data_IF_383061359947
#
_entry.id   IF_383061359947
#
_cell.length_a   1.000
_cell.length_b   1.000
_cell.length_c   1.000
_cell.angle_alpha   90.00
_cell.angle_beta   90.00
_cell.angle_gamma   90.00
#
_symmetry.space_group_name_H-M   'P 1'
#
loop_
_entity.id
_entity.type
_entity.pdbx_description
1 polymer ?
#
# COMPACT_ATOMS: atom_id res chain seq x y z
N UNK A 1 9.99 -23.75 -7.11
CA UNK A 1 8.66 -23.31 -6.82
C UNK A 1 7.77 -24.43 -6.13
N UNK A 2 6.81 -24.35 -4.87
CA UNK A 2 5.97 -24.55 -4.32
C UNK A 2 5.12 -25.41 -5.27
N UNK A 3 4.59 -26.60 -5.18
CA UNK A 3 3.60 -27.12 -6.22
C UNK A 3 2.00 -26.02 -5.59
N UNK A 4 1.38 -25.57 -6.45
CA UNK A 4 -0.07 -25.08 -5.91
C UNK A 4 -0.96 -26.50 -5.89
N UNK A 5 -1.34 -26.35 -4.76
CA UNK A 5 -2.22 -28.05 -4.15
C UNK A 5 -3.39 -26.99 -3.18
N UNK A 6 -4.55 -27.57 -3.42
CA UNK A 6 -5.80 -27.06 -1.95
C UNK A 6 -5.21 -27.07 -0.91
N UNK A 7 -4.02 -27.84 -0.70
CA UNK A 7 -4.18 -28.44 1.14
C UNK A 7 -2.97 -26.70 0.81
N UNK A 8 -2.21 -26.40 0.46
CA UNK A 8 -1.34 -25.67 0.47
C UNK A 8 -1.55 -23.76 0.06
N UNK A 9 -3.19 -23.88 -0.52
CA UNK A 9 -3.83 -22.58 -0.62
C UNK A 9 -5.06 -22.43 0.64
N UNK A 10 -5.35 -23.62 1.14
CA UNK A 10 -6.86 -23.57 1.89
C UNK A 10 -6.27 -22.99 3.44
N UNK A 11 -5.15 -22.58 4.33
CA UNK A 11 -5.17 -21.33 4.91
C UNK A 11 -4.91 -20.23 4.46
N UNK A 12 -4.95 -19.78 3.46
CA UNK A 12 -5.19 -18.18 2.62
C UNK A 12 -6.89 -18.08 2.36
N UNK A 13 -7.56 -19.56 1.80
CA UNK A 13 -8.99 -19.02 1.94
C UNK A 13 -9.70 -18.65 2.77
N UNK A 14 -10.29 -17.42 2.52
CA UNK A 14 -11.37 -16.31 3.99
C UNK A 14 -12.36 -16.73 3.22
N UNK A 15 -13.25 -16.10 1.84
CA UNK A 15 -14.57 -16.32 2.14
C UNK A 15 -14.55 -16.81 0.45
N UNK A 16 -15.80 -17.41 -0.01
CA UNK A 16 -16.69 -17.52 -1.57
C UNK A 16 -17.82 -17.09 -1.60
N UNK A 17 -18.04 -16.37 -2.58
CA UNK A 17 -19.25 -15.89 -2.47
C UNK A 17 -19.61 -15.74 -4.45
N UNK A 18 -20.60 -16.53 -4.39
CA UNK A 18 -21.26 -16.36 -5.65
C UNK A 18 -22.33 -15.34 -6.17
N UNK A 19 -21.99 -14.92 -7.45
CA UNK A 19 -22.74 -13.42 -7.52
C UNK A 19 -23.15 -13.59 -9.37
N UNK A 20 -24.05 -13.75 -9.36
CA UNK A 20 -24.31 -13.75 -10.99
C UNK A 20 -23.87 -14.96 -12.40
N UNK A 21 -23.34 -15.91 -11.09
CA UNK A 21 -22.83 -17.18 -11.95
C UNK A 21 -21.09 -17.33 -12.18
N UNK A 22 -20.57 -15.96 -11.34
CA UNK A 22 -19.33 -16.16 -11.14
C UNK A 22 -19.07 -16.27 -9.43
N UNK A 23 -18.15 -17.30 -9.57
CA UNK A 23 -17.40 -17.68 -7.93
C UNK A 23 -16.60 -16.61 -7.35
N UNK A 24 -16.93 -15.48 -6.62
CA UNK A 24 -15.96 -14.71 -5.81
C UNK A 24 -14.81 -15.35 -4.61
N UNK A 25 -13.54 -15.32 -4.81
CA UNK A 25 -12.26 -16.09 -3.83
C UNK A 25 -12.19 -15.01 -3.38
N UNK A 26 -11.88 -15.18 -2.08
CA UNK A 26 -10.81 -14.43 -1.68
C UNK A 26 -10.26 -15.04 -0.38
N UNK A 27 -8.88 -14.46 -0.57
CA UNK A 27 -7.68 -15.35 -0.19
C UNK A 27 -6.82 -14.32 0.48
N UNK A 28 -6.73 -14.60 2.09
CA UNK A 28 -5.90 -13.74 2.89
C UNK A 28 -4.63 -14.31 2.75
N UNK A 29 -3.50 -13.37 3.30
CA UNK A 29 -2.24 -13.82 3.62
C UNK A 29 -2.30 -13.71 5.32
N UNK A 30 -1.91 -14.82 5.54
CA UNK A 30 -1.94 -14.94 7.18
C UNK A 30 -0.61 -14.31 7.98
N UNK A 31 0.49 -13.48 7.17
CA UNK A 31 0.86 -12.97 7.61
C UNK A 31 1.12 -11.27 7.28
N UNK A 32 0.68 -10.98 6.66
CA UNK A 32 -0.50 -9.31 6.54
C UNK A 32 -1.68 -9.45 6.48
N UNK A 33 -2.43 -10.33 6.55
CA UNK A 33 -3.93 -10.00 6.36
C UNK A 33 -4.10 -9.50 5.43
N UNK A 34 -3.59 -9.05 4.29
CA UNK A 34 -4.19 -8.45 2.87
C UNK A 34 -4.99 -9.79 2.14
N UNK A 35 -6.03 -8.94 1.92
CA UNK A 35 -7.04 -10.16 0.94
C UNK A 35 -6.55 -9.36 -0.79
N UNK A 36 -6.91 -10.61 -1.04
CA UNK A 36 -6.88 -10.82 -2.87
C UNK A 36 -7.73 -11.56 -3.44
N UNK A 37 -9.02 -10.90 -3.97
CA UNK A 37 -9.81 -11.27 -4.83
C UNK A 37 -9.77 -12.09 -6.11
N UNK A 38 -10.14 -12.85 -6.25
CA UNK A 38 -9.80 -13.66 -7.85
C UNK A 38 -11.84 -14.25 -8.15
N UNK A 39 -11.36 -13.84 -9.42
CA UNK A 39 -12.95 -14.02 -10.32
C UNK A 39 -12.73 -15.46 -11.13
N UNK A 40 -13.57 -16.21 -10.85
CA UNK A 40 -13.51 -17.59 -11.61
C UNK A 40 -15.17 -18.13 -12.11
N UNK A 41 -15.41 -18.29 -13.40
CA UNK A 41 -16.65 -18.78 -14.04
C UNK A 41 -16.54 -20.24 -12.98
N UNK A 42 -18.14 -20.40 -13.05
CA UNK A 42 -18.20 -21.90 -12.92
C UNK A 42 -17.81 -22.90 -13.16
N UNK A 43 -17.40 -22.82 -15.14
CA UNK A 43 -16.75 -23.64 -15.85
C UNK A 43 -15.47 -23.62 -15.51
N UNK A 44 -14.67 -23.20 -14.72
CA UNK A 44 -12.85 -22.87 -14.37
C UNK A 44 -12.34 -22.05 -14.96
N UNK A 45 -12.58 -21.13 -16.13
CA UNK A 45 -12.20 -19.98 -16.80
C UNK A 45 -12.51 -18.66 -16.01
N UNK A 46 -10.72 -18.17 -15.77
CA UNK A 46 -10.65 -16.95 -15.04
C UNK A 46 -10.54 -15.76 -15.93
N UNK A 47 -11.93 -14.82 -15.49
CA UNK A 47 -11.96 -13.57 -16.03
C UNK A 47 -10.85 -12.76 -15.16
N UNK A 48 -9.95 -12.26 -15.95
CA UNK A 48 -8.31 -11.82 -15.62
C UNK A 48 -9.06 -10.27 -14.62
N UNK A 49 -7.39 -10.38 -14.02
CA UNK A 49 -7.62 -9.60 -12.75
C UNK A 49 -7.48 -8.03 -13.59
N UNK A 50 -8.66 -7.38 -12.93
CA UNK A 50 -9.00 -5.68 -13.66
C UNK A 50 -7.73 -5.27 -12.77
N UNK A 51 -6.65 -4.58 -13.57
CA UNK A 51 -5.42 -3.90 -12.47
C UNK A 51 -5.39 -2.76 -13.32
N UNK A 52 -5.20 -1.82 -12.85
CA UNK A 52 -5.25 0.04 -13.11
C UNK A 52 -3.69 0.35 -12.31
N UNK A 53 -2.23 0.65 -12.43
CA UNK A 53 -1.33 0.80 -11.89
C UNK A 53 -0.45 1.93 -12.03
N UNK A 54 -0.22 2.63 -11.44
CA UNK A 54 0.91 3.48 -11.02
C UNK A 54 1.55 4.06 -9.49
N UNK A 55 2.67 4.72 -9.45
CA UNK A 55 3.19 4.89 -7.76
C UNK A 55 1.94 5.00 -7.58
N UNK A 56 1.24 6.10 -7.42
CA UNK A 56 -0.14 6.03 -6.55
C UNK A 56 -0.85 4.97 -5.93
N UNK A 57 -0.97 3.83 -6.87
CA UNK A 57 -1.56 2.15 -6.58
C UNK A 57 -0.92 1.34 -5.34
N UNK A 58 0.43 2.08 -5.53
CA UNK A 58 0.92 1.48 -4.16
C UNK A 58 0.66 1.76 -2.65
N UNK A 59 0.74 3.68 -3.13
CA UNK A 59 0.26 4.11 -1.57
C UNK A 59 -1.30 3.91 -1.39
N UNK A 60 -1.85 4.00 -2.53
CA UNK A 60 -3.61 3.44 -2.42
C UNK A 60 -4.02 1.96 -1.69
N UNK A 61 -3.16 1.24 -2.24
CA UNK A 61 -3.69 -0.42 -1.76
C UNK A 61 -3.24 0.03 -0.22
N UNK A 62 -2.26 0.46 -0.12
CA UNK A 62 -1.75 0.64 1.54
C UNK A 62 -2.62 1.19 2.18
N UNK A 63 -3.16 2.61 1.93
CA UNK A 63 -3.94 3.36 2.81
C UNK A 63 -6.02 2.80 2.64
N UNK A 64 -6.43 2.53 1.45
CA UNK A 64 -7.39 1.41 1.31
C UNK A 64 -7.60 0.67 2.81
N UNK A 65 -6.28 -0.12 2.65
CA UNK A 65 -6.25 -1.32 3.62
C UNK A 65 -5.93 -0.62 5.26
N UNK A 66 -6.07 0.61 5.14
CA UNK A 66 -5.92 1.55 6.45
C UNK A 66 -7.17 2.42 6.96
N UNK A 67 -7.84 2.18 5.66
CA UNK A 67 -8.75 3.63 6.10
C UNK A 67 -10.16 2.57 5.61
N UNK A 68 -10.33 1.13 5.55
CA UNK A 68 -11.07 0.43 5.96
C UNK A 68 -12.26 0.44 4.89
N UNK A 69 -12.74 -0.55 3.89
CA UNK A 69 -14.14 0.11 2.88
C UNK A 69 -15.39 -0.14 3.89
N UNK A 70 -16.29 0.73 3.54
CA UNK A 70 -17.84 1.08 4.31
C UNK A 70 -18.03 -0.47 4.20
N UNK A 71 -18.75 -1.64 5.14
CA UNK A 71 -18.96 -2.50 5.82
C UNK A 71 -20.05 -2.95 4.70
N UNK A 72 -19.74 -4.15 4.18
CA UNK A 72 -20.54 -4.71 3.32
C UNK A 72 -21.85 -5.93 4.32
N UNK A 73 -23.26 -5.79 4.30
CA UNK A 73 -24.05 -6.93 5.09
C UNK A 73 -23.69 -8.31 4.19
N UNK A 74 -24.11 -9.58 5.14
CA UNK A 74 -23.74 -10.67 5.06
C UNK A 74 -24.85 -11.43 4.34
N UNK A 75 -24.74 -11.70 3.11
CA UNK A 75 -25.98 -13.16 2.85
C UNK A 75 -25.55 -14.36 2.00
N UNK A 76 -24.86 -14.99 2.86
CA UNK A 76 -24.37 -15.79 1.64
C UNK A 76 -25.29 -16.78 1.34
N UNK A 77 -25.98 -17.60 -0.08
CA UNK A 77 -26.84 -18.43 -0.74
C UNK A 77 -25.73 -19.70 -0.65
N UNK A 78 -25.60 -20.82 -0.31
CA UNK A 78 -25.02 -22.33 0.16
C UNK A 78 -25.32 -22.72 -1.92
N UNK A 79 -23.72 -22.62 -2.28
CA UNK A 79 -23.42 -23.72 -3.54
C UNK A 79 -24.07 -24.91 -3.21
N UNK A 80 -24.07 -25.56 -4.52
CA UNK A 80 -24.26 -27.16 -4.50
C UNK A 80 -22.85 -27.58 -5.37
N UNK A 81 -21.86 -27.61 -5.14
CA UNK A 81 -20.84 -27.67 -5.66
C UNK A 81 -20.24 -29.33 -5.27
N UNK A 82 -19.55 -30.29 -5.93
CA UNK A 82 -18.95 -31.52 -5.23
C UNK A 82 -17.39 -31.05 -4.57
N UNK A 83 -16.87 -31.29 -3.55
CA UNK A 83 -16.05 -31.38 -2.82
C UNK A 83 -14.20 -31.17 -3.88
N UNK A 84 -14.83 -31.88 -5.21
CA UNK A 84 -13.74 -32.31 -6.12
C UNK A 84 -13.40 -31.15 -6.98
N UNK A 85 -14.92 -30.69 -7.44
CA UNK A 85 -14.84 -29.51 -8.30
C UNK A 85 -14.62 -28.38 -7.40
N UNK A 86 -15.13 -28.14 -5.87
CA UNK A 86 -14.51 -26.78 -5.43
C UNK A 86 -12.96 -27.13 -5.32
N UNK A 87 -12.19 -28.23 -4.87
CA UNK A 87 -10.62 -28.07 -4.31
C UNK A 87 -10.18 -27.22 -6.12
N UNK A 88 -10.45 -28.00 -7.25
CA UNK A 88 -10.13 -27.66 -8.46
C UNK A 88 -10.04 -25.95 -9.08
N UNK A 89 -11.53 -25.81 -8.47
CA UNK A 89 -12.11 -24.10 -9.08
C UNK A 89 -11.13 -22.94 -7.77
N UNK A 90 -10.82 -23.60 -6.77
CA UNK A 90 -10.62 -23.31 -5.57
C UNK A 90 -8.67 -23.00 -6.49
N UNK A 91 -8.26 -23.73 -6.68
CA UNK A 91 -6.71 -23.92 -7.40
C UNK A 91 -6.52 -22.91 -8.21
N UNK A 92 -7.16 -23.07 -9.10
CA UNK A 92 -7.85 -21.87 -10.31
C UNK A 92 -7.78 -20.54 -10.44
N UNK A 93 -8.36 -20.20 -9.37
CA UNK A 93 -9.20 -19.09 -8.87
C UNK A 93 -7.52 -18.63 -7.94
N UNK A 94 -6.60 -18.79 -7.37
CA UNK A 94 -5.18 -18.95 -6.47
C UNK A 94 -4.28 -18.66 -7.33
N UNK A 95 -4.19 -19.98 -8.98
CA UNK A 95 -3.38 -19.37 -9.90
C UNK A 95 -3.44 -17.81 -10.60
N UNK A 96 -4.98 -17.50 -10.59
CA UNK A 96 -5.00 -16.37 -11.11
C UNK A 96 -4.84 -14.82 -10.54
N UNK A 97 -4.35 -14.98 -9.22
CA UNK A 97 -3.59 -14.39 -8.30
C UNK A 97 -1.97 -14.66 -7.58
N UNK A 98 -1.52 -16.44 -7.85
CA UNK A 98 -0.64 -16.44 -7.66
C UNK A 98 0.53 -15.54 -7.74
N UNK A 99 0.48 -14.82 -9.04
CA UNK A 99 1.41 -13.47 -9.12
C UNK A 99 1.68 -12.46 -7.82
N UNK A 100 0.49 -12.39 -6.92
CA UNK A 100 0.05 -11.90 -5.74
C UNK A 100 0.69 -12.23 -4.37
N UNK A 101 0.89 -13.93 -4.61
CA UNK A 101 2.08 -14.69 -3.72
C UNK A 101 3.22 -15.20 -3.56
N UNK A 102 4.43 -15.32 -2.63
CA UNK A 102 5.48 -15.90 -2.73
C UNK A 102 5.01 -17.74 -1.73
N UNK A 103 5.82 -18.30 -2.34
CA UNK A 103 6.16 -19.48 -1.41
C UNK A 103 7.28 -19.42 -0.14
N UNK A 104 7.04 -19.20 1.14
CA UNK A 104 8.29 -18.43 2.08
C UNK A 104 8.78 -20.43 2.88
N UNK A 105 8.61 -21.01 1.50
CA UNK A 105 9.04 -22.32 1.96
C UNK A 105 8.08 -23.63 2.80
N UNK A 106 6.97 -23.16 3.44
CA UNK A 106 5.94 -23.54 4.37
C UNK A 106 4.63 -23.00 4.09
N UNK A 107 3.91 -21.44 3.41
CA UNK A 107 2.91 -21.63 3.16
C UNK A 107 2.99 -20.20 2.02
N UNK A 108 2.13 -19.35 1.46
CA UNK A 108 1.72 -18.53 0.78
C UNK A 108 1.95 -17.11 1.45
N UNK A 109 2.82 -16.87 1.64
CA UNK A 109 2.88 -15.29 1.87
C UNK A 109 2.88 -14.06 0.78
N UNK A 110 1.94 -13.46 1.11
CA UNK A 110 1.86 -12.08 -0.18
C UNK A 110 3.35 -11.31 0.03
N UNK A 111 3.61 -11.21 -1.27
CA UNK A 111 4.83 -10.67 -2.06
C UNK A 111 5.29 -9.48 -1.39
N UNK A 112 4.67 -8.83 -0.67
CA UNK A 112 5.11 -7.84 0.21
C UNK A 112 5.76 -8.18 1.39
N UNK A 113 5.65 -9.10 1.91
CA UNK A 113 6.05 -9.34 3.50
C UNK A 113 7.55 -9.37 3.20
N UNK A 114 8.48 -9.03 2.47
CA UNK A 114 9.76 -8.74 2.67
C UNK A 114 10.46 -7.73 2.87
N UNK A 115 11.31 -7.64 4.26
CA UNK A 115 12.04 -6.35 5.05
C UNK A 115 11.60 -5.27 4.72
N UNK A 116 12.05 -4.19 3.80
CA UNK A 116 12.00 -3.12 3.67
C UNK A 116 10.64 -2.39 3.75
N UNK A 117 10.02 -2.69 2.32
CA UNK A 117 8.55 -2.28 2.08
C UNK A 117 7.66 -3.27 3.24
N UNK A 118 7.68 -4.19 3.61
CA UNK A 118 7.02 -4.91 4.56
C UNK A 118 7.17 -4.03 5.74
N UNK A 119 7.94 -3.14 6.32
CA UNK A 119 8.10 -2.20 7.78
C UNK A 119 7.15 -1.00 7.69
N UNK A 120 6.98 -0.67 6.09
CA UNK A 120 5.70 0.64 5.76
C UNK A 120 4.52 -0.15 6.09
N UNK A 121 4.44 -1.31 4.97
CA UNK A 121 2.94 -1.81 5.05
C UNK A 121 2.49 -2.31 6.59
N UNK A 122 3.28 -2.89 7.47
CA UNK A 122 3.27 -3.50 8.93
C UNK A 122 2.78 -2.01 9.66
N UNK A 123 3.72 -1.47 9.69
CA UNK A 123 3.26 0.13 10.58
C UNK A 123 1.72 0.38 10.16
N UNK A 124 2.10 0.43 9.20
CA UNK A 124 0.58 0.85 8.41
C UNK A 124 -0.84 0.27 8.45
N UNK A 125 -0.70 -1.25 8.52
CA UNK A 125 -1.51 -2.48 8.81
C UNK A 125 -1.65 -2.66 10.64
N UNK A 126 -0.34 -2.85 11.09
CA UNK A 126 -0.91 -2.54 12.93
C UNK A 126 -1.27 -1.87 13.20
N UNK A 127 -1.00 -0.09 12.61
CA UNK A 127 -1.60 1.14 13.51
C UNK A 127 -2.43 1.86 12.67
N UNK A 128 -3.30 1.56 12.15
CA UNK A 128 -4.46 2.14 11.11
C UNK A 128 -4.92 3.46 11.27
N UNK A 129 -4.99 4.59 10.89
CA UNK A 129 -5.77 5.96 11.20
C UNK A 129 -7.62 5.70 10.69
N UNK A 130 -8.13 4.92 11.82
CA UNK A 130 -8.99 4.59 11.95
C UNK A 130 -9.93 5.67 12.32
N UNK A 131 -9.75 6.45 12.86
CA UNK A 131 -10.79 7.12 14.15
C UNK A 131 -10.99 7.99 13.02
N UNK A 132 -12.63 8.64 13.00
CA UNK A 132 -12.67 10.33 11.72
C UNK A 132 -11.64 11.41 12.48
N UNK A 133 -11.69 11.35 13.61
CA UNK A 133 -10.82 12.43 13.93
C UNK A 133 -9.18 12.64 13.47
N UNK A 134 -8.86 11.45 13.71
CA UNK A 134 -7.43 11.23 13.29
C UNK A 134 -7.30 11.56 11.49
N UNK A 135 -8.25 10.81 10.95
CA UNK A 135 -8.35 10.77 9.87
C UNK A 135 -8.34 12.69 9.29
N UNK A 136 -9.49 13.17 10.30
CA UNK A 136 -9.43 14.89 9.68
C UNK A 136 -8.12 15.27 9.66
N UNK A 137 -7.51 14.74 10.95
CA UNK A 137 -5.83 15.32 11.02
C UNK A 137 -4.70 15.25 10.24
N UNK A 138 -4.92 13.92 9.86
CA UNK A 138 -3.92 13.51 8.62
C UNK A 138 -4.15 13.62 7.35
N UNK A 139 -5.59 14.15 6.85
CA UNK A 139 -6.03 14.51 5.69
C UNK A 139 -5.32 16.63 5.26
N UNK A 140 -5.49 16.79 6.83
CA UNK A 140 -4.75 17.91 6.65
C UNK A 140 -3.51 18.29 6.77
N UNK A 141 -2.98 17.51 7.26
CA UNK A 141 -1.59 17.29 7.61
C UNK A 141 -0.77 16.90 6.41
N UNK A 142 -1.37 15.81 5.25
CA UNK A 142 -0.79 15.35 3.89
C UNK A 142 -1.06 16.90 2.98
N UNK A 143 -2.24 17.77 3.05
CA UNK A 143 -2.26 18.72 2.19
C UNK A 143 -1.53 20.13 3.12
N UNK A 144 -1.23 20.05 3.93
CA UNK A 144 -0.27 21.22 4.69
C UNK A 144 1.02 20.68 3.98
N UNK A 145 1.42 19.62 4.15
CA UNK A 145 2.65 19.07 3.41
C UNK A 145 2.96 18.96 2.02
N UNK A 146 1.97 18.88 1.33
CA UNK A 146 2.01 18.89 -0.45
C UNK A 146 1.40 20.24 -0.68
N UNK A 147 1.28 21.31 0.06
CA UNK A 147 1.31 22.88 -0.40
C UNK A 147 2.26 23.55 0.50
N UNK A 148 3.34 23.23 0.79
CA UNK A 148 4.54 24.06 1.66
C UNK A 148 5.12 24.38 0.89
N UNK A 149 5.08 24.59 -0.86
CA UNK A 149 6.12 24.81 -1.64
C UNK A 149 4.65 26.14 -2.60
N UNK A 150 3.56 26.18 -2.05
CA UNK A 150 2.31 26.48 -2.74
C UNK A 150 1.92 25.91 -3.83
N UNK A 151 2.05 24.56 -4.21
CA UNK A 151 1.98 24.04 -5.57
C UNK A 151 1.48 22.93 -5.26
N UNK A 152 0.29 22.55 -5.72
CA UNK A 152 -0.11 21.33 -5.97
C UNK A 152 0.68 20.39 -6.91
N UNK A 153 0.92 19.55 -6.86
CA UNK A 153 1.08 18.70 -8.48
C UNK A 153 0.21 18.11 -8.89
N UNK A 154 -0.43 17.74 -9.93
CA UNK A 154 -1.51 16.80 -10.72
C UNK A 154 -1.48 15.38 -9.74
N UNK A 155 0.08 14.53 -9.21
CA UNK A 155 -0.17 13.90 -8.82
C UNK A 155 -0.32 13.65 -7.17
N UNK A 156 -0.19 14.91 -6.55
CA UNK A 156 -0.81 15.12 -4.93
C UNK A 156 -1.58 15.18 -5.21
N UNK A 157 -3.04 15.76 -6.30
CA UNK A 157 -3.92 16.03 -6.15
C UNK A 157 -4.88 14.41 -6.81
N UNK A 158 -4.63 13.92 -7.41
CA UNK A 158 -4.94 12.52 -7.41
C UNK A 158 -5.13 11.83 -6.58
N UNK A 159 -3.91 11.53 -5.49
CA UNK A 159 -3.88 10.90 -4.14
C UNK A 159 -4.49 11.46 -3.34
N UNK A 160 -4.46 13.17 -2.84
CA UNK A 160 -5.39 13.49 -2.14
C UNK A 160 -6.55 13.14 -2.19
N UNK A 161 -7.31 13.35 -3.44
CA UNK A 161 -8.70 13.08 -3.81
C UNK A 161 -9.36 11.90 -3.51
N UNK A 162 -8.60 11.11 -3.67
CA UNK A 162 -8.87 9.45 -3.88
C UNK A 162 -9.25 9.10 -2.07
N UNK A 163 -7.97 9.59 -1.53
CA UNK A 163 -8.15 9.11 0.38
C UNK A 163 -9.28 10.12 0.93
N UNK A 164 -8.91 11.37 0.78
CA UNK A 164 -9.73 12.55 1.30
C UNK A 164 -10.46 13.34 0.68
N UNK A 165 -11.42 13.06 -0.48
CA UNK A 165 -12.04 13.62 -0.76
C UNK A 165 -12.73 14.90 -0.24
N UNK A 166 -13.15 14.73 0.92
CA UNK A 166 -14.11 15.62 1.77
C UNK A 166 -12.73 16.78 2.12
N UNK A 167 -11.35 16.60 2.13
CA UNK A 167 -10.53 17.43 2.61
C UNK A 167 -10.50 18.49 1.25
N UNK A 168 -10.45 17.86 -0.02
CA UNK A 168 -10.65 18.88 -1.08
C UNK A 168 -12.11 19.61 -1.94
N UNK A 169 -13.21 19.12 -0.67
CA UNK A 169 -14.42 20.04 -1.26
C UNK A 169 -14.29 21.26 -1.10
N UNK A 170 -14.81 22.66 -1.16
CA UNK A 170 -15.16 23.90 -0.99
C UNK A 170 -14.89 23.89 0.22
N UNK A 171 -16.06 23.38 1.86
CA UNK A 171 -15.44 23.49 2.70
C UNK A 171 -14.38 23.15 3.49
N UNK A 172 -13.93 22.26 3.12
CA UNK A 172 -12.87 21.59 2.91
C UNK A 172 -11.24 22.40 2.68
N UNK A 173 -11.37 23.14 1.50
CA UNK A 173 -10.53 24.31 1.48
C UNK A 173 -10.61 25.33 2.78
N UNK A 174 -11.55 25.80 2.95
CA UNK A 174 -11.85 27.00 3.87
C UNK A 174 -11.88 26.21 5.19
N UNK A 175 -11.55 24.71 6.08
CA UNK A 175 -11.32 24.60 6.91
C UNK A 175 -9.52 24.70 6.79
N UNK A 176 -8.56 24.73 5.69
CA UNK A 176 -7.18 24.43 5.30
C UNK A 176 -6.95 26.32 5.44
N UNK A 177 -7.45 27.10 5.91
CA UNK A 177 -7.16 28.56 6.06
C UNK A 177 -6.50 28.59 7.40
N UNK A 178 -6.44 27.70 8.31
CA UNK A 178 -5.26 27.46 9.10
C UNK A 178 -4.60 26.58 9.51
N UNK A 179 -3.58 26.43 9.50
CA UNK A 179 -2.14 25.49 9.71
C UNK A 179 -2.88 24.69 10.86
N UNK A 180 -2.45 23.61 11.09
CA UNK A 180 -2.41 22.73 12.09
C UNK A 180 -1.99 23.07 13.71
N UNK A 181 -3.37 23.04 14.40
CA UNK A 181 -2.12 23.67 15.87
C UNK A 181 -1.52 22.42 15.99
N UNK A 182 -0.98 22.68 17.33
CA UNK A 182 0.04 21.90 18.37
C UNK A 182 -1.24 21.18 18.82
N UNK A 183 -2.46 21.60 20.04
CA UNK A 183 -3.28 20.89 20.12
C UNK A 183 -3.88 20.19 19.29
N UNK A 184 -4.17 19.87 18.29
CA UNK A 184 -4.80 19.45 17.26
C UNK A 184 -4.24 18.07 16.85
N UNK A 185 -2.82 18.17 17.01
CA UNK A 185 -2.19 17.18 16.50
C UNK A 185 -1.57 16.27 18.36
N UNK A 186 -1.79 16.83 18.92
CA UNK A 186 -1.57 16.54 20.30
C UNK A 186 -2.74 15.74 20.78
N UNK A 187 -3.88 15.44 20.05
CA UNK A 187 -5.39 15.30 19.92
C UNK A 187 -5.25 13.71 19.81
N UNK A 188 -4.28 13.21 18.77
CA UNK A 188 -3.98 11.71 18.40
C UNK A 188 -3.76 10.93 19.49
N UNK A 189 -4.11 10.35 19.71
CA UNK A 189 -4.22 9.57 21.35
C UNK A 189 -2.90 8.55 21.36
N UNK A 190 -2.95 7.99 19.94
CA UNK A 190 -1.86 6.70 19.93
C UNK A 190 -0.70 7.47 19.28
N UNK A 191 0.34 6.96 20.05
CA UNK A 191 1.85 7.33 19.39
C UNK A 191 2.11 6.57 18.49
N UNK A 192 1.52 5.47 18.14
CA UNK A 192 1.69 4.07 16.69
C UNK A 192 0.97 4.78 15.70
N UNK A 193 -0.02 5.63 16.16
CA UNK A 193 -1.04 6.27 15.01
C UNK A 193 -0.04 7.76 14.62
N UNK A 194 -0.15 8.25 15.37
CA UNK A 194 1.45 9.42 14.96
C UNK A 194 2.87 8.82 14.00
N UNK A 195 2.98 7.94 14.36
CA UNK A 195 4.36 7.42 13.56
C UNK A 195 3.56 6.99 12.19
N UNK A 196 2.56 6.77 12.13
CA UNK A 196 2.22 6.27 11.14
C UNK A 196 1.48 7.22 10.12
N UNK A 197 0.73 8.40 10.68
CA UNK A 197 0.68 9.48 9.85
C UNK A 197 1.62 10.07 9.67
N UNK A 198 2.69 10.35 10.53
CA UNK A 198 4.38 11.09 10.19
C UNK A 198 4.78 10.18 9.04
N UNK A 199 4.83 9.44 8.89
CA UNK A 199 5.37 8.13 7.61
C UNK A 199 4.36 8.02 6.65
N UNK A 200 3.52 8.46 6.25
CA UNK A 200 2.60 8.54 5.38
C UNK A 200 2.62 9.81 4.51
N UNK A 201 2.65 11.16 5.43
CA UNK A 201 3.17 12.41 5.09
C UNK A 201 4.35 12.25 4.35
N UNK A 202 5.18 11.56 5.02
CA UNK A 202 6.78 11.77 4.19
C UNK A 202 6.85 10.81 3.08
N UNK A 203 5.85 9.24 2.86
CA UNK A 203 5.97 9.20 1.88
C UNK A 203 5.19 9.81 0.36
N UNK A 204 4.28 10.64 1.06
CA UNK A 204 3.34 12.21 -0.04
C UNK A 204 4.53 13.00 -0.84
N UNK A 205 5.34 13.23 0.34
CA UNK A 205 6.72 14.52 0.03
C UNK A 205 7.61 14.08 -0.90
N UNK A 206 7.56 12.26 -1.02
CA UNK A 206 8.54 11.61 -1.86
C UNK A 206 8.25 11.57 -3.12
N UNK A 207 6.87 11.75 -3.26
CA UNK A 207 6.07 11.26 -4.01
C UNK A 207 5.98 11.72 -6.21
N UNK A 208 6.68 13.15 -5.92
CA UNK A 208 7.20 13.58 -6.89
C UNK A 208 8.99 13.61 -6.90
N UNK A 209 9.26 12.73 -6.36
CA UNK A 209 10.89 12.64 -6.29
C UNK A 209 11.77 13.80 -5.90
N UNK A 210 10.85 14.58 -5.15
CA UNK A 210 12.04 15.73 -4.95
C UNK A 210 11.26 16.77 -3.84
N UNK A 211 12.30 16.15 -1.93
CA UNK A 211 11.93 17.03 -1.41
C UNK A 211 12.26 18.21 -0.87
N UNK A 212 10.80 19.36 -0.72
CA UNK A 212 11.68 20.66 -0.92
C UNK A 212 12.20 21.07 0.94
N UNK A 213 12.94 21.64 0.76
CA UNK A 213 13.08 22.34 1.85
C UNK A 213 11.95 22.94 3.13
N UNK A 214 11.04 23.01 2.73
CA UNK A 214 9.54 23.53 3.21
C UNK A 214 8.38 22.61 3.27
N UNK A 215 9.13 21.35 2.77
CA UNK A 215 7.85 20.35 2.81
C UNK A 215 8.96 19.68 4.08
N UNK A 216 10.26 19.79 4.11
CA UNK A 216 11.13 18.86 5.39
C UNK A 216 10.98 19.97 6.40
N UNK A 217 10.95 21.13 6.25
CA UNK A 217 10.83 21.95 7.80
C UNK A 217 9.32 21.50 8.18
N UNK A 218 8.53 21.64 7.47
CA UNK A 218 7.10 21.33 7.77
C UNK A 218 6.41 19.50 8.58
N UNK A 219 7.11 18.44 8.08
CA UNK A 219 8.15 17.39 8.36
C UNK A 219 8.12 17.36 9.81
N UNK A 220 9.45 18.33 10.03
CA UNK A 220 10.34 18.18 11.05
C UNK A 220 9.02 18.80 12.39
N UNK A 221 8.70 19.80 12.00
CA UNK A 221 7.46 20.41 13.02
C UNK A 221 6.16 19.37 13.37
N UNK A 222 5.90 18.61 12.73
CA UNK A 222 4.92 17.74 12.72
C UNK A 222 5.87 16.17 13.57
N UNK A 223 6.94 15.53 13.63
CA UNK A 223 7.51 15.16 14.15
C UNK A 223 7.82 15.69 15.90
N UNK A 224 8.31 16.62 15.34
CA UNK A 224 8.17 17.59 17.08
C UNK A 224 7.15 17.31 17.59
N UNK A 225 5.89 18.15 17.33
CA UNK A 225 4.74 17.82 18.01
C UNK A 225 4.18 16.33 18.17
N UNK A 226 4.20 15.75 17.52
CA UNK A 226 3.98 14.15 18.21
C UNK A 226 4.85 13.52 19.23
N UNK A 227 5.71 14.10 19.12
CA UNK A 227 7.10 13.46 20.02
C UNK A 227 7.88 12.24 19.62
N UNK A 228 8.00 12.78 18.33
CA UNK A 228 8.65 11.33 18.00
C UNK A 228 10.73 11.30 18.17
N UNK A 229 10.61 10.34 18.87
CA UNK A 229 12.42 10.65 19.07
C UNK A 229 13.05 10.49 17.83
N UNK A 230 14.48 11.09 17.51
CA UNK A 230 14.72 11.09 16.20
C UNK A 230 15.30 10.05 16.03
N UNK A 231 15.73 8.71 16.48
CA UNK A 231 15.99 7.79 15.90
C UNK A 231 14.78 6.60 15.21
N UNK A 232 13.84 6.83 15.96
CA UNK A 232 12.36 6.47 15.34
C UNK A 232 12.03 7.54 14.23
N UNK A 233 11.88 8.75 14.15
CA UNK A 233 11.87 9.53 12.87
C UNK A 233 12.96 9.09 11.79
N UNK A 234 14.01 8.80 12.32
CA UNK A 234 14.75 8.40 11.07
C UNK A 234 14.44 7.17 10.28
N UNK A 235 13.95 6.26 11.03
CA UNK A 235 13.59 4.83 10.96
C UNK A 235 12.00 4.95 9.69
N UNK A 236 11.32 5.81 10.47
CA UNK A 236 10.14 5.83 9.58
C UNK A 236 10.16 6.53 8.15
N UNK A 237 11.32 7.98 8.13
CA UNK A 237 11.97 8.54 7.24
C UNK A 237 12.75 7.27 5.97
N UNK A 238 13.32 6.19 6.69
CA UNK A 238 13.89 5.24 5.90
C UNK A 238 12.67 4.44 5.20
N UNK A 239 11.90 3.99 6.14
CA UNK A 239 10.42 2.99 5.55
C UNK A 239 9.69 3.94 4.29
N UNK A 240 9.13 4.84 4.69
CA UNK A 240 8.89 5.97 3.44
C UNK A 240 9.68 5.83 2.09
N UNK A 241 10.87 6.16 2.29
CA UNK A 241 12.16 5.99 1.08
C UNK A 241 12.32 4.82 0.30
N UNK A 242 12.32 3.57 1.34
CA UNK A 242 12.21 2.51 0.74
C UNK A 242 11.03 1.95 0.30
N UNK A 243 9.89 2.36 0.40
CA UNK A 243 8.82 1.80 0.16
C UNK A 243 8.63 2.71 -1.50
N UNK A 244 9.00 4.03 -1.72
CA UNK A 244 8.61 4.90 -2.49
C UNK A 244 9.97 4.58 -3.79
N UNK A 245 11.00 4.14 -3.59
CA UNK A 245 11.80 3.58 -4.53
C UNK A 245 11.56 2.10 -4.98
N UNK A 246 10.90 1.37 -4.38
CA UNK A 246 10.14 0.21 -4.79
C UNK A 246 8.81 0.22 -5.62
N UNK A 247 8.09 1.33 -5.41
CA UNK A 247 7.08 1.69 -6.29
C UNK A 247 7.71 2.24 -7.47
N UNK A 248 8.79 2.55 -7.74
CA UNK A 248 9.45 3.46 -9.05
C UNK A 248 10.05 2.14 -9.61
N UNK A 249 10.74 1.09 -8.77
CA UNK A 249 10.93 -0.52 -9.36
C UNK A 249 9.87 -0.90 -10.21
N UNK A 250 8.59 -0.97 -9.39
CA UNK A 250 7.87 -1.91 -9.68
C UNK A 250 7.12 -1.03 -10.97
N UNK A 251 7.06 0.24 -11.07
CA UNK A 251 6.93 0.63 -12.22
C UNK A 251 7.70 0.80 -13.62
N UNK A 252 8.89 0.56 -13.18
CA UNK A 252 9.72 -0.01 -14.66
C UNK A 252 9.78 -1.31 -14.91
N UNK A 253 9.70 -2.32 -13.87
CA UNK A 253 9.50 -3.65 -14.24
C UNK A 253 7.73 -4.40 -15.35
N UNK A 254 7.11 -3.51 -15.28
CA UNK A 254 5.71 -3.61 -15.46
C UNK A 254 5.94 -4.30 -16.15
N UNK A 255 6.65 -4.68 -17.52
CA UNK A 255 6.52 -5.44 -18.72
C UNK A 255 7.23 -6.66 -18.73
N UNK A 256 7.63 -6.91 -17.33
CA UNK A 256 8.80 -8.08 -17.04
C UNK A 256 10.62 -7.63 -17.16
N UNK A 257 10.46 -6.69 -17.97
CA UNK A 257 11.72 -6.31 -17.97
C UNK A 257 11.90 -4.18 -17.66
N UNK A 258 13.15 -3.90 -17.42
CA UNK A 258 12.78 -2.47 -17.24
C UNK A 258 14.61 -2.42 -18.20
N UNK A 259 14.44 -1.26 -18.91
CA UNK A 259 15.46 -0.84 -19.72
C UNK A 259 16.77 -0.47 -18.97
N UNK A 260 18.19 -0.39 -19.77
CA UNK A 260 18.93 0.43 -18.95
C UNK A 260 18.59 1.99 -18.46
N UNK A 261 17.98 2.66 -19.25
CA UNK A 261 17.41 4.05 -18.87
C UNK A 261 16.57 4.07 -17.85
N UNK A 262 15.47 3.37 -17.65
CA UNK A 262 14.53 3.18 -16.65
C UNK A 262 15.17 2.57 -15.12
N UNK A 263 16.30 1.50 -15.11
CA UNK A 263 17.16 1.50 -14.20
C UNK A 263 18.04 2.64 -13.56
N UNK A 264 18.21 3.15 -14.72
CA UNK A 264 19.34 4.82 -14.46
C UNK A 264 18.37 5.57 -13.94
N UNK A 265 16.98 5.91 -14.11
CA UNK A 265 16.16 6.73 -13.83
C UNK A 265 15.88 5.97 -11.64
N UNK A 266 15.75 5.14 -11.46
CA UNK A 266 15.71 4.54 -10.20
C UNK A 266 16.49 4.58 -9.69
N UNK A 267 17.85 4.22 -9.81
CA UNK A 267 19.13 4.68 -9.17
C UNK A 267 19.25 6.48 -9.03
N UNK A 268 19.10 6.77 -9.67
CA UNK A 268 18.92 8.43 -9.62
C UNK A 268 18.04 8.97 -8.43
N UNK A 269 16.63 8.50 -8.70
CA UNK A 269 15.65 8.81 -7.52
C UNK A 269 16.16 8.19 -6.13
N UNK A 270 16.65 7.32 -6.07
CA UNK A 270 17.07 6.60 -4.77
C UNK A 270 18.12 7.20 -3.97
N UNK A 271 19.02 8.23 -4.91
CA UNK A 271 20.38 8.82 -4.48
C UNK A 271 19.80 10.17 -4.21
N UNK A 272 18.57 10.57 -4.78
CA UNK A 272 17.88 11.59 -4.79
C UNK A 272 17.22 11.61 -3.20
N UNK A 273 16.68 10.92 -2.93
CA UNK A 273 15.96 10.19 -1.36
C UNK A 273 17.39 9.83 -0.53
N UNK A 274 18.39 10.09 -1.05
CA UNK A 274 19.46 9.66 0.45
C UNK A 274 19.81 8.39 0.61
N UNK A 275 19.21 7.53 -0.29
CA UNK A 275 19.63 5.86 -0.42
C UNK A 275 21.04 6.00 -1.22
N UNK A 276 21.45 4.85 -0.53
CA UNK A 276 22.94 4.36 -1.58
C UNK A 276 22.69 3.65 -2.62
N UNK A 277 23.79 3.62 -3.40
CA UNK A 277 23.53 2.64 -4.93
C UNK A 277 23.62 1.26 -4.47
N UNK A 278 24.51 0.60 -3.67
CA UNK A 278 24.20 -0.42 -3.05
C UNK A 278 22.62 -0.88 -2.58
N UNK A 279 22.05 0.08 -1.73
CA UNK A 279 20.62 -0.01 -1.48
C UNK A 279 19.50 0.02 -2.45
N UNK A 280 20.10 0.67 -3.04
CA UNK A 280 19.10 1.12 -4.39
C UNK A 280 19.22 -0.47 -5.19
N UNK A 281 19.94 -1.04 -5.71
CA UNK A 281 20.17 -2.56 -6.15
C UNK A 281 20.12 -3.16 -5.29
N UNK A 282 19.83 -3.27 -4.10
CA UNK A 282 19.52 -3.92 -3.12
C UNK A 282 17.68 -3.96 -3.20
N UNK A 283 17.11 -3.25 -3.58
CA UNK A 283 16.18 -2.66 -3.27
C UNK A 283 15.23 -3.14 -5.02
N UNK A 284 16.16 -3.28 -6.34
CA UNK A 284 15.94 -3.62 -7.14
C UNK A 284 15.82 -5.25 -7.25
N UNK A 285 17.41 -5.62 -7.11
CA UNK A 285 17.11 -7.18 -6.99
C UNK A 285 15.80 -8.01 -5.71
N UNK A 286 15.47 -7.43 -4.81
CA UNK A 286 15.06 -8.07 -4.00
C UNK A 286 13.29 -7.88 -4.73
N UNK A 287 13.27 -6.96 -5.72
CA UNK A 287 11.72 -6.66 -6.46
C UNK A 287 12.17 -7.65 -7.11
N UNK A 288 12.64 -7.90 -8.09
CA UNK A 288 12.92 -9.02 -8.82
C UNK A 288 12.54 -9.93 -8.54
N UNK A 289 13.56 -10.67 -7.80
CA UNK A 289 13.12 -12.25 -6.87
C UNK A 289 12.02 -12.43 -6.28
N UNK A 290 10.95 -11.18 -5.76
CA UNK A 290 10.14 -11.10 -5.11
C UNK A 290 8.62 -11.40 -6.35
N UNK A 291 9.06 -10.80 -7.85
CA UNK A 291 7.97 -11.18 -9.24
C UNK A 291 8.82 -11.96 -10.14
N UNK A 292 9.56 -12.78 -9.56
CA UNK A 292 10.04 -13.85 -10.22
C UNK A 292 10.75 -13.92 -11.63
N UNK A 293 11.71 -12.32 -11.61
CA UNK A 293 12.40 -11.90 -12.90
C UNK A 293 13.80 -12.45 -12.78
N UNK A 294 14.18 -13.18 -12.19
CA UNK A 294 15.59 -13.66 -11.63
C UNK A 294 16.01 -14.69 -12.94
#
# INVERSE_FOLDING_TARGET
MGRITFDSIEPNLVDVEEKEGLLHFSFRCPATGIEVDSVVTAAGESCGAAERQGLEQGLLGVLETMLGPPQPAPTAQAIQLTAAEFRKIAVQAFEAVESSFFWDGRRWIWWEANDAVREFVEQCTSYPVQSAEDRDVLGRMLVEVAAADRRLTPQELVFLREFFPDVLTPEGRLRRVSPLAAEELAGVKSRRVRQTMWMLAYALALCDEELAPEEESILDDFADAFRLPGLRSWELKRYAQYFVVDQAVARAYRKGEATPEERDVIMRLALKLGLGLEEAQNIEIRYRARVGLD
#
